data_IF_814789847586
#
_entry.id   IF_814789847586
#
_cell.length_a   1.000
_cell.length_b   1.000
_cell.length_c   1.000
_cell.angle_alpha   90.00
_cell.angle_beta   90.00
_cell.angle_gamma   90.00
#
_symmetry.space_group_name_H-M   'P 1'
#
loop_
_entity.id
_entity.type
_entity.pdbx_description
1 polymer ?
#
# COMPACT_ATOMS: atom_id res chain seq x y z
N UNK A 1 -6.74 8.45 -9.84
CA UNK A 1 -6.97 7.44 -8.95
C UNK A 1 -7.89 6.38 -8.36
N UNK A 2 -8.94 6.75 -8.84
CA UNK A 2 -10.42 5.69 -8.44
C UNK A 2 -10.18 4.75 -8.84
N UNK A 3 -9.57 4.18 -10.59
CA UNK A 3 -9.41 3.03 -11.26
C UNK A 3 -9.10 2.30 -10.77
N UNK A 4 -7.84 2.79 -9.60
CA UNK A 4 -6.40 2.25 -9.48
C UNK A 4 -6.33 1.73 -7.91
N UNK A 5 -7.06 2.21 -7.39
CA UNK A 5 -7.91 2.16 -5.85
C UNK A 5 -8.82 1.30 -5.59
N UNK A 6 -9.60 0.42 -6.87
CA UNK A 6 -10.66 -0.86 -6.71
C UNK A 6 -10.20 -2.29 -6.33
N UNK A 7 -10.77 -3.01 -6.17
CA UNK A 7 -10.53 -4.21 -5.24
C UNK A 7 -9.56 -3.93 -4.30
N UNK A 8 -10.09 -3.15 -3.23
CA UNK A 8 -9.08 -3.17 -2.10
C UNK A 8 -8.03 -2.90 -2.76
N UNK A 9 -7.44 -1.86 -3.14
CA UNK A 9 -6.29 -1.43 -3.86
C UNK A 9 -5.87 -1.91 -4.72
N UNK A 10 -5.80 -3.54 -5.05
CA UNK A 10 -5.36 -4.49 -6.02
C UNK A 10 -5.83 -3.67 -7.44
N UNK A 11 -6.44 -2.72 -8.13
CA UNK A 11 -6.69 -2.01 -9.13
C UNK A 11 -7.51 -3.46 -9.80
N UNK A 12 -8.27 -3.08 -11.18
CA UNK A 12 -9.12 -3.84 -12.14
C UNK A 12 -8.48 -5.04 -12.17
N UNK A 13 -9.11 -6.05 -12.67
CA UNK A 13 -8.34 -7.30 -12.86
C UNK A 13 -7.54 -7.08 -14.50
N UNK A 14 -6.89 -8.15 -14.24
CA UNK A 14 -6.18 -8.40 -15.62
C UNK A 14 -6.32 -9.54 -16.79
N UNK A 15 -6.71 -9.09 -17.55
CA UNK A 15 -7.10 -10.17 -19.03
C UNK A 15 -6.15 -10.66 -19.44
N UNK A 16 -6.87 -12.15 -19.64
CA UNK A 16 -5.44 -13.07 -19.85
C UNK A 16 -5.23 -12.98 -21.55
N UNK A 17 -5.31 -12.12 -22.00
CA UNK A 17 -4.78 -11.59 -23.60
C UNK A 17 -4.26 -12.50 -24.29
N UNK A 18 -2.88 -12.21 -23.86
CA UNK A 18 -1.53 -13.13 -24.07
C UNK A 18 -1.42 -14.55 -23.83
N UNK A 19 -2.18 -15.32 -22.99
CA UNK A 19 -1.86 -16.64 -22.66
C UNK A 19 -0.88 -16.16 -21.05
N UNK A 20 -0.42 -15.15 -20.81
CA UNK A 20 0.92 -15.09 -19.68
C UNK A 20 0.60 -15.05 -18.15
N UNK A 21 -0.89 -15.03 -18.13
CA UNK A 21 -1.55 -14.79 -17.03
C UNK A 21 -2.46 -15.76 -16.88
N UNK A 22 -3.01 -16.26 -15.50
CA UNK A 22 -4.45 -17.22 -14.90
C UNK A 22 -4.73 -16.63 -15.65
N UNK A 23 -6.53 -17.08 -15.84
CA UNK A 23 -7.47 -16.66 -16.00
C UNK A 23 -8.13 -15.51 -14.74
N UNK A 24 -7.74 -16.11 -13.60
CA UNK A 24 -7.81 -15.36 -12.40
C UNK A 24 -6.88 -15.16 -11.59
N UNK A 25 -7.05 -13.89 -10.35
CA UNK A 25 -6.18 -13.78 -9.78
C UNK A 25 -5.05 -12.83 -9.96
N UNK A 26 -4.95 -12.31 -10.83
CA UNK A 26 -4.23 -11.14 -12.05
C UNK A 26 -5.17 -9.71 -11.67
N UNK A 27 -4.21 -8.56 -11.31
CA UNK A 27 -5.02 -7.19 -11.04
C UNK A 27 -3.95 -6.18 -11.68
N UNK A 28 -3.94 -5.16 -12.15
CA UNK A 28 -3.11 -4.08 -12.62
C UNK A 28 -3.30 -3.13 -11.66
N UNK A 29 -2.10 -3.62 -10.65
CA UNK A 29 -1.73 -3.05 -9.43
C UNK A 29 -1.25 -1.65 -9.48
N UNK A 30 -1.38 -0.88 -8.73
CA UNK A 30 -0.63 0.46 -8.88
C UNK A 30 0.74 0.44 -7.98
N UNK A 31 2.36 0.76 -8.63
CA UNK A 31 3.36 0.69 -7.52
C UNK A 31 3.37 1.02 -6.46
N UNK A 32 2.33 2.15 -6.28
CA UNK A 32 2.54 2.84 -5.10
C UNK A 32 1.41 2.14 -3.94
N UNK A 33 0.74 0.70 -4.45
CA UNK A 33 -0.85 0.56 -3.54
C UNK A 33 -0.56 -0.44 -2.51
N UNK A 34 1.01 -0.86 -2.64
CA UNK A 34 1.37 -2.07 -1.68
C UNK A 34 0.83 -1.73 -0.05
N UNK A 35 1.24 -0.71 0.62
CA UNK A 35 0.94 -0.52 2.08
C UNK A 35 -0.57 -0.41 1.95
N UNK A 36 -1.58 -0.27 1.34
CA UNK A 36 -2.76 -0.43 1.23
C UNK A 36 -3.57 -1.39 1.25
N UNK A 37 -3.14 -2.15 0.02
CA UNK A 37 -3.27 -3.44 -0.14
C UNK A 37 -2.67 -4.24 1.13
N UNK A 38 -1.87 -4.11 1.56
CA UNK A 38 -1.83 -5.07 3.02
C UNK A 38 -2.27 -4.68 4.04
N UNK A 39 -2.85 -3.51 4.02
CA UNK A 39 -3.61 -2.72 5.36
C UNK A 39 -5.25 -3.59 5.12
N UNK A 40 -5.88 -3.23 4.11
CA UNK A 40 -6.74 -4.14 3.61
C UNK A 40 -6.85 -5.49 3.56
N UNK A 41 -5.80 -6.48 3.92
CA UNK A 41 -6.12 -7.51 4.08
C UNK A 41 -5.71 -8.28 5.23
N UNK A 42 -4.96 -7.05 6.01
CA UNK A 42 -4.95 -6.89 7.24
C UNK A 42 -6.09 -6.83 8.05
N UNK A 43 -7.05 -6.32 7.77
CA UNK A 43 -8.15 -6.05 8.42
C UNK A 43 -9.65 -7.21 8.57
N UNK A 44 -9.07 -8.05 7.51
CA UNK A 44 -9.90 -9.34 7.60
C UNK A 44 -9.55 -10.45 8.19
N UNK A 45 -8.22 -10.70 9.21
CA UNK A 45 -8.19 -11.11 10.26
C UNK A 45 -8.61 -11.20 11.31
N UNK A 46 -9.51 -12.13 12.11
CA UNK A 46 -10.37 -12.41 13.11
C UNK A 46 -9.01 -12.21 14.35
N UNK A 47 -8.11 -12.21 14.66
CA UNK A 47 -7.04 -12.25 15.66
C UNK A 47 -6.66 -10.42 16.02
N UNK A 48 -7.18 -9.87 15.24
CA UNK A 48 -6.78 -8.19 14.96
C UNK A 48 -7.43 -7.92 16.67
N UNK A 49 -6.37 -7.20 17.12
CA UNK A 49 -6.61 -7.03 18.76
C UNK A 49 -6.12 -5.31 18.87
N UNK A 50 -7.28 -4.45 19.98
CA UNK A 50 -6.73 -3.08 19.98
C UNK A 50 -5.90 -3.00 21.57
N UNK A 51 -5.62 -4.22 22.00
CA UNK A 51 -4.49 -4.24 22.83
C UNK A 51 -3.12 -4.32 22.51
N UNK A 52 -2.16 -3.72 22.95
CA UNK A 52 -0.79 -4.02 22.16
C UNK A 52 -0.18 -4.42 23.40
N UNK A 53 -0.49 -5.42 24.03
CA UNK A 53 0.24 -6.17 25.16
C UNK A 53 0.09 -7.46 24.61
N UNK A 54 -1.34 -7.79 23.97
CA UNK A 54 -1.44 -9.10 22.97
C UNK A 54 -1.09 -9.00 21.20
N UNK A 55 -0.67 -7.69 21.11
CA UNK A 55 -0.32 -7.91 19.73
C UNK A 55 1.13 -8.68 19.29
N UNK A 56 1.21 -10.07 18.36
CA UNK A 56 2.38 -9.88 17.86
C UNK A 56 2.92 -8.80 16.98
N UNK A 57 2.40 -7.75 16.06
CA UNK A 57 2.74 -6.90 15.53
C UNK A 57 1.98 -5.86 15.92
N UNK A 58 2.38 -4.73 15.15
CA UNK A 58 1.64 -3.48 15.13
C UNK A 58 1.99 -3.15 13.37
N UNK A 59 0.68 -2.68 12.60
CA UNK A 59 0.95 -1.99 11.04
C UNK A 59 0.83 -0.49 11.79
N UNK A 60 1.66 0.50 10.92
CA UNK A 60 1.85 1.44 11.30
C UNK A 60 1.36 1.99 9.82
N UNK A 61 0.12 3.31 9.62
CA UNK A 61 -0.38 3.33 8.43
C UNK A 61 0.53 4.72 8.19
N UNK A 62 1.54 4.62 7.24
CA UNK A 62 2.60 5.38 7.15
C UNK A 62 2.50 4.51 5.51
N UNK A 63 1.91 5.27 4.46
CA UNK A 63 1.61 4.44 3.05
C UNK A 63 2.62 5.58 2.02
N UNK A 64 3.80 4.82 2.53
CA UNK A 64 5.30 5.31 1.86
C UNK A 64 5.15 5.46 0.26
N UNK A 65 4.40 4.86 -0.58
CA UNK A 65 4.52 4.56 -2.06
C UNK A 65 3.20 5.53 -2.39
N UNK A 66 2.33 6.10 -1.15
CA UNK A 66 1.97 7.51 -1.52
C UNK A 66 2.25 8.65 -1.37
N UNK A 67 2.83 8.88 -0.52
CA UNK A 67 3.92 9.86 0.23
C UNK A 67 4.41 10.27 -0.78
N UNK A 68 5.36 9.08 -1.49
CA UNK A 68 6.46 9.49 -2.51
C UNK A 68 5.82 9.96 -3.66
N UNK A 69 4.75 9.04 -4.02
CA UNK A 69 4.25 9.42 -5.27
C UNK A 69 3.42 11.44 -5.35
N UNK A 70 3.53 12.14 -4.38
CA UNK A 70 3.49 13.03 -4.37
C UNK A 70 4.75 13.98 -4.83
N UNK A 71 5.82 13.42 -4.34
CA UNK A 71 6.83 14.31 -4.69
C UNK A 71 8.01 13.70 -5.72
N UNK A 72 7.86 12.20 -6.49
CA UNK A 72 8.39 12.01 -7.24
C UNK A 72 9.29 12.51 -8.25
N UNK A 73 8.32 13.71 -8.86
CA UNK A 73 8.64 14.46 -10.03
C UNK A 73 8.73 15.86 -9.69
N UNK A 74 10.01 16.45 -10.19
CA UNK A 74 10.03 18.06 -9.95
C UNK A 74 9.90 18.29 -8.50
N UNK A 75 10.22 18.02 -7.10
CA UNK A 75 10.30 18.20 -6.00
C UNK A 75 12.00 17.91 -5.95
N UNK A 76 12.53 18.92 -4.43
CA UNK A 76 13.67 18.30 -3.64
C UNK A 76 13.52 17.27 -2.74
N UNK A 77 15.40 16.85 -2.73
CA UNK A 77 15.25 15.75 -1.97
C UNK A 77 14.75 15.67 -0.79
N UNK A 78 14.78 16.83 -0.28
CA UNK A 78 14.91 17.35 1.42
C UNK A 78 12.72 17.47 1.62
N UNK A 79 12.69 17.67 0.78
CA UNK A 79 10.80 17.91 0.42
C UNK A 79 10.26 16.57 0.60
N UNK A 80 11.04 15.64 -0.72
CA UNK A 80 10.48 13.86 -0.93
C UNK A 80 10.54 12.97 0.42
N UNK A 81 11.77 13.25 1.18
CA UNK A 81 11.82 12.67 1.87
C UNK A 81 11.56 12.64 3.38
N UNK A 82 11.11 14.01 3.78
CA UNK A 82 10.84 14.49 5.30
C UNK A 82 9.72 13.82 5.92
N UNK A 83 9.43 13.13 5.36
CA UNK A 83 7.73 12.42 6.14
C UNK A 83 8.43 10.70 6.58
N UNK A 84 9.23 10.43 5.46
CA UNK A 84 9.82 9.13 6.03
C UNK A 84 11.01 9.57 7.22
N UNK A 85 12.00 10.52 7.40
CA UNK A 85 12.77 10.91 8.09
C UNK A 85 11.90 10.84 9.29
N UNK A 86 10.93 11.69 9.36
CA UNK A 86 10.36 12.03 10.75
C UNK A 86 9.21 10.73 10.89
N UNK A 87 9.21 10.09 10.64
CA UNK A 87 8.50 8.88 10.87
C UNK A 87 9.63 8.02 11.71
N UNK A 88 11.40 7.52 11.29
CA UNK A 88 11.98 7.01 11.63
C UNK A 88 12.71 7.79 12.97
N UNK A 89 12.66 8.96 12.74
CA UNK A 89 13.17 9.75 14.14
C UNK A 89 12.31 9.94 15.04
N UNK A 90 10.89 10.37 14.98
CA UNK A 90 10.05 10.27 16.14
C UNK A 90 9.36 9.42 16.75
N UNK A 91 9.70 8.02 16.33
CA UNK A 91 9.01 6.47 16.63
C UNK A 91 10.18 6.60 18.19
#
# INVERSE_FOLDING_TARGET
MCKFTTNADLGPPLENVEGVFSDQGWYATNQFAVDVIFSNRMKQYKCLTNDSSLAAAIFVPFYAGFDVARYLWGYNISTRDAASLELVIGS
#
